data_IF_948417077580
#
_entry.id   IF_948417077580
#
_cell.length_a   1.000
_cell.length_b   1.000
_cell.length_c   1.000
_cell.angle_alpha   90.00
_cell.angle_beta   90.00
_cell.angle_gamma   90.00
#
_symmetry.space_group_name_H-M   'P 1'
#
loop_
_entity.id
_entity.type
_entity.pdbx_description
1 polymer ?
#
# COMPACT_ATOMS: atom_id res chain seq x y z
N UNK A 1 7.47 0.67 0.25
CA UNK A 1 6.64 0.54 -0.96
C UNK A 1 7.68 0.70 -1.55
N UNK A 2 7.05 -0.79 -2.87
CA UNK A 2 7.94 -0.72 -4.10
C UNK A 2 7.75 0.69 -5.04
N UNK A 3 8.65 1.09 -5.51
CA UNK A 3 8.98 2.01 -6.27
C UNK A 3 7.86 1.47 -7.82
N UNK A 4 6.94 2.78 -8.03
CA UNK A 4 6.11 2.45 -8.78
C UNK A 4 6.56 1.78 -10.33
N UNK A 5 7.17 1.78 -10.74
CA UNK A 5 8.03 1.31 -11.89
C UNK A 5 9.46 1.28 -11.63
N UNK A 6 10.24 0.56 -11.82
CA UNK A 6 11.33 -0.16 -11.58
C UNK A 6 12.20 0.69 -12.08
N UNK A 7 13.40 0.78 -11.54
CA UNK A 7 14.39 1.65 -11.98
C UNK A 7 15.15 0.98 -13.56
N UNK A 8 15.61 1.86 -14.44
CA UNK A 8 16.09 1.78 -15.76
C UNK A 8 14.58 1.59 -16.78
N UNK A 9 13.79 1.66 -16.79
CA UNK A 9 12.22 1.27 -17.53
C UNK A 9 12.09 2.73 -17.96
N UNK A 10 12.76 3.12 -19.48
CA UNK A 10 11.94 4.07 -20.19
C UNK A 10 10.78 4.17 -20.45
N UNK A 11 10.17 5.35 -19.92
CA UNK A 11 8.95 5.89 -20.26
C UNK A 11 8.79 6.98 -21.81
N UNK A 12 8.05 6.54 -22.58
CA UNK A 12 7.42 7.66 -23.22
C UNK A 12 7.09 8.93 -22.66
N UNK A 13 6.81 9.96 -23.47
CA UNK A 13 6.35 11.46 -22.60
C UNK A 13 4.72 10.85 -22.59
N UNK A 14 4.12 10.19 -23.73
CA UNK A 14 3.19 10.33 -23.81
C UNK A 14 2.63 9.26 -22.46
N UNK A 15 3.39 7.90 -22.34
CA UNK A 15 3.55 7.28 -21.18
C UNK A 15 3.81 8.28 -19.77
N UNK A 16 4.52 8.89 -19.43
CA UNK A 16 5.03 9.71 -18.39
C UNK A 16 3.43 11.05 -18.23
N UNK A 17 2.93 11.09 -18.96
CA UNK A 17 1.49 12.31 -19.01
C UNK A 17 0.46 11.52 -18.19
N UNK A 18 0.14 10.08 -18.78
CA UNK A 18 -0.69 9.39 -18.52
C UNK A 18 -0.29 8.97 -16.73
N UNK A 19 0.84 8.56 -16.31
CA UNK A 19 1.54 8.08 -14.82
C UNK A 19 1.29 9.33 -14.44
N UNK A 20 1.61 10.77 -14.55
CA UNK A 20 1.12 11.75 -13.78
C UNK A 20 -0.53 11.84 -13.44
N UNK A 21 -1.31 11.64 -14.47
CA UNK A 21 -2.42 12.09 -14.58
C UNK A 21 -3.48 10.59 -13.46
N UNK A 22 -2.61 9.28 -13.91
CA UNK A 22 -2.89 8.27 -12.97
C UNK A 22 -2.85 8.56 -11.37
N UNK A 23 -1.58 8.99 -11.16
CA UNK A 23 -1.12 9.36 -9.88
C UNK A 23 -1.81 10.41 -8.86
N UNK A 24 -2.25 11.64 -9.83
CA UNK A 24 -2.63 12.94 -9.64
C UNK A 24 -3.89 12.16 -9.12
N UNK A 25 -4.86 11.62 -9.86
CA UNK A 25 -6.03 11.37 -9.54
C UNK A 25 -6.30 10.31 -8.29
N UNK A 26 -5.51 9.31 -7.94
CA UNK A 26 -5.50 8.32 -6.87
C UNK A 26 -5.36 9.02 -6.06
N UNK A 27 -3.96 9.93 -5.65
CA UNK A 27 -3.97 10.76 -4.63
C UNK A 27 -5.20 11.90 -3.81
N UNK A 28 -6.32 12.23 -5.22
CA UNK A 28 -7.04 12.91 -4.72
C UNK A 28 -8.08 11.77 -4.31
N UNK A 29 -8.21 10.86 -4.92
CA UNK A 29 -8.89 9.78 -4.57
C UNK A 29 -8.92 9.30 -3.19
N UNK A 30 -7.38 9.18 -2.77
CA UNK A 30 -7.32 8.87 -1.25
C UNK A 30 -7.37 9.53 -0.53
N UNK A 31 -6.65 11.11 -0.79
CA UNK A 31 -7.35 12.11 0.02
C UNK A 31 -8.98 12.29 0.75
N UNK A 32 -9.61 12.05 -0.06
CA UNK A 32 -11.22 11.80 0.04
C UNK A 32 -11.77 10.68 0.92
N UNK A 33 -10.85 9.14 1.07
CA UNK A 33 -10.65 8.60 1.72
C UNK A 33 -10.72 8.62 2.71
N UNK A 34 -9.82 9.18 2.93
CA UNK A 34 -9.21 9.68 4.58
C UNK A 34 -9.75 10.38 4.96
N UNK A 35 -10.47 11.39 4.27
CA UNK A 35 -11.45 12.66 5.11
C UNK A 35 -12.36 11.37 5.52
N UNK A 36 -13.08 10.83 4.52
CA UNK A 36 -14.27 10.19 5.42
C UNK A 36 -14.01 9.15 6.13
N UNK A 37 -12.69 8.15 6.28
CA UNK A 37 -12.31 7.87 7.31
C UNK A 37 -11.95 8.39 9.02
N UNK A 38 -11.48 9.80 8.64
CA UNK A 38 -11.35 10.75 9.84
C UNK A 38 -12.51 11.08 10.57
N UNK A 39 -13.59 11.17 9.59
CA UNK A 39 -15.30 11.69 9.48
C UNK A 39 -15.47 10.13 10.61
N UNK A 40 -15.56 9.03 10.28
CA UNK A 40 -16.38 7.92 10.74
C UNK A 40 -15.45 8.14 12.62
N UNK A 41 -14.61 7.90 12.20
CA UNK A 41 -13.11 7.67 13.57
C UNK A 41 -14.06 8.88 14.75
N UNK A 42 -14.28 10.18 14.25
CA UNK A 42 -14.58 10.96 14.86
C UNK A 42 -15.74 10.91 15.43
N UNK A 43 -16.62 10.42 14.61
CA UNK A 43 -18.04 9.67 14.94
C UNK A 43 -18.18 8.71 15.98
N UNK A 44 -17.21 7.67 16.09
CA UNK A 44 -16.89 6.58 16.62
C UNK A 44 -16.45 6.87 17.97
N UNK A 45 -15.31 8.16 18.27
CA UNK A 45 -15.22 9.13 19.31
C UNK A 45 -16.25 9.33 20.06
N UNK A 46 -17.02 10.21 19.53
CA UNK A 46 -17.94 10.93 19.94
C UNK A 46 -18.43 10.04 20.69
N UNK A 47 -19.08 9.19 19.91
CA UNK A 47 -20.26 7.74 20.41
C UNK A 47 -19.73 6.92 21.65
N UNK A 48 -18.36 6.95 21.80
CA UNK A 48 -17.58 6.30 23.01
C UNK A 48 -17.86 6.93 23.92
N UNK A 49 -17.25 8.76 23.82
CA UNK A 49 -17.57 10.14 25.11
C UNK A 49 -18.63 10.08 25.74
N UNK A 50 -19.80 9.19 24.93
CA UNK A 50 -21.36 9.66 25.61
C UNK A 50 -21.60 9.48 27.35
N UNK A 51 -21.77 10.35 28.04
CA UNK A 51 -22.48 9.66 29.66
C UNK A 51 -23.51 9.11 29.44
N UNK A 52 -23.45 7.66 30.19
CA UNK A 52 -24.49 6.96 30.23
C UNK A 52 -24.15 5.14 29.80
N UNK A 53 -25.19 4.14 28.99
CA UNK A 53 -24.71 3.28 27.96
C UNK A 53 -24.17 3.66 26.82
N UNK A 54 -23.43 2.80 26.54
CA UNK A 54 -23.13 2.71 24.80
C UNK A 54 -24.40 2.02 24.07
N UNK A 55 -24.21 3.01 22.89
CA UNK A 55 -25.38 2.36 21.70
C UNK A 55 -23.82 1.53 20.91
N UNK A 56 -24.56 0.36 21.11
CA UNK A 56 -23.42 -0.95 20.92
C UNK A 56 -24.35 -0.87 18.97
N UNK A 57 -25.27 -0.76 18.50
CA UNK A 57 -26.06 -0.99 17.28
C UNK A 57 -25.17 0.19 16.65
N UNK A 58 -25.48 1.47 16.76
CA UNK A 58 -24.49 2.75 15.83
C UNK A 58 -22.95 2.50 15.63
N UNK A 59 -22.59 1.65 16.97
CA UNK A 59 -20.89 1.37 17.00
C UNK A 59 -20.29 0.41 16.40
N UNK A 60 -21.89 -0.76 15.82
CA UNK A 60 -21.09 -1.47 15.04
C UNK A 60 -21.40 -1.15 13.51
N UNK A 61 -22.50 -0.39 13.47
CA UNK A 61 -22.86 0.20 12.42
C UNK A 61 -21.28 1.10 11.60
N UNK A 62 -20.81 1.81 12.88
CA UNK A 62 -19.86 3.26 12.34
C UNK A 62 -18.29 2.07 11.64
N UNK A 63 -18.94 0.70 12.90
CA UNK A 63 -17.16 -0.32 12.57
C UNK A 63 -17.64 -0.81 10.79
N UNK A 64 -18.82 -0.99 10.82
CA UNK A 64 -19.29 -1.83 9.03
C UNK A 64 -18.90 -0.71 7.86
N UNK A 65 -18.79 0.99 8.49
CA UNK A 65 -18.13 1.97 7.19
C UNK A 65 -16.83 2.33 7.57
N UNK A 66 -16.10 1.91 8.38
CA UNK A 66 -14.83 2.09 8.44
C UNK A 66 -14.34 1.25 8.06
N UNK A 67 -14.69 -0.65 7.65
CA UNK A 67 -14.34 -1.19 7.22
C UNK A 67 -14.59 -1.34 5.76
N UNK A 68 -15.43 -0.63 5.35
CA UNK A 68 -15.78 -0.53 4.10
C UNK A 68 -14.93 0.56 3.10
N UNK A 69 -14.71 1.64 4.27
CA UNK A 69 -13.50 2.69 3.70
C UNK A 69 -12.53 2.30 3.63
N UNK A 70 -11.81 0.91 4.32
CA UNK A 70 -10.50 0.20 4.16
C UNK A 70 -10.20 -0.48 2.98
N UNK A 71 -11.25 -1.04 2.48
CA UNK A 71 -11.70 -1.65 1.30
C UNK A 71 -11.73 -0.93 0.20
N UNK A 72 -12.09 0.25 0.15
CA UNK A 72 -12.22 1.31 -0.57
C UNK A 72 -10.47 1.64 -1.16
N UNK A 73 -9.78 2.07 0.15
CA UNK A 73 -8.10 2.57 -0.07
C UNK A 73 -7.92 0.88 -0.70
N UNK A 74 -7.90 -0.26 -0.57
CA UNK A 74 -7.29 -1.52 -1.25
C UNK A 74 -7.38 -1.34 -2.21
N UNK A 75 -9.18 -1.27 -2.76
CA UNK A 75 -9.16 -1.23 -4.01
C UNK A 75 -8.86 -0.20 -4.75
N UNK A 76 -8.48 1.00 -4.40
CA UNK A 76 -7.85 2.03 -5.60
C UNK A 76 -6.50 1.78 -5.38
N UNK A 77 -5.80 0.67 -4.71
CA UNK A 77 -4.12 0.70 -4.86
C UNK A 77 -4.26 -0.38 -6.08
N UNK A 78 -5.03 -1.41 -5.64
CA UNK A 78 -5.00 -2.89 -6.94
C UNK A 78 -5.28 -1.80 -8.39
N UNK A 79 -6.16 -0.74 -7.91
CA UNK A 79 -7.18 -0.39 -9.65
C UNK A 79 -6.03 0.55 -10.13
N UNK A 80 -4.76 1.61 -9.07
CA UNK A 80 -4.11 1.94 -9.55
C UNK A 80 -3.00 1.32 -10.39
N UNK A 81 -2.37 0.12 -9.50
CA UNK A 81 -1.82 -0.91 -10.10
C UNK A 81 -1.96 -1.60 -11.03
N UNK A 82 -3.00 -1.87 -11.59
CA UNK A 82 -3.56 -2.59 -13.01
C UNK A 82 -3.07 -1.39 -14.15
N UNK A 83 -3.53 0.26 -13.76
CA UNK A 83 -3.49 0.89 -14.79
C UNK A 83 -2.02 0.93 -15.00
N UNK A 84 -1.33 1.26 -13.93
CA UNK A 84 0.40 1.10 -14.03
C UNK A 84 0.72 -0.11 -14.92
N UNK A 85 0.53 -1.11 -14.73
CA UNK A 85 0.85 -2.27 -15.69
C UNK A 85 0.43 -2.39 -17.09
N UNK A 86 -0.96 -1.84 -16.95
CA UNK A 86 -1.75 -1.61 -18.73
C UNK A 86 -0.59 -0.31 -19.61
N UNK A 87 -0.12 0.77 -18.47
CA UNK A 87 0.75 1.54 -19.26
C UNK A 87 1.87 0.91 -19.76
N UNK A 88 2.68 0.12 -19.03
CA UNK A 88 3.92 -0.43 -19.76
C UNK A 88 3.56 -1.27 -21.21
N UNK A 89 3.95 -1.11 -21.77
CA UNK A 89 3.97 -2.30 -23.27
C UNK A 89 4.49 -3.51 -22.65
N UNK A 90 4.28 -4.64 -23.34
CA UNK A 90 5.14 -6.19 -22.92
C UNK A 90 6.16 -5.95 -22.87
N UNK A 91 7.19 -5.63 -23.57
CA UNK A 91 8.69 -5.61 -23.53
C UNK A 91 9.19 -4.71 -22.04
N UNK A 92 8.86 -3.54 -21.79
CA UNK A 92 8.85 -2.78 -20.69
C UNK A 92 8.02 -3.70 -19.50
N UNK A 93 7.40 -4.40 -19.34
CA UNK A 93 6.62 -5.33 -18.41
C UNK A 93 7.70 -6.44 -17.99
N UNK A 94 8.44 -7.04 -18.73
CA UNK A 94 9.58 -7.81 -18.87
C UNK A 94 10.31 -7.67 -18.22
N UNK A 95 11.35 -6.14 -18.68
CA UNK A 95 11.93 -5.57 -18.16
C UNK A 95 11.99 -5.28 -16.82
N UNK A 96 11.02 -4.52 -16.46
CA UNK A 96 10.38 -4.34 -15.12
C UNK A 96 10.70 -5.57 -13.99
N UNK A 97 10.07 -6.71 -14.53
CA UNK A 97 9.85 -8.24 -14.09
C UNK A 97 11.71 -8.28 -13.85
N UNK A 98 12.70 -8.37 -14.68
CA UNK A 98 13.94 -8.71 -14.53
C UNK A 98 14.52 -7.94 -13.76
N UNK A 99 14.37 -6.57 -13.35
CA UNK A 99 15.02 -5.40 -12.80
C UNK A 99 14.46 -5.64 -11.22
N UNK A 100 13.09 -6.03 -10.83
CA UNK A 100 12.80 -6.49 -9.72
C UNK A 100 13.00 -7.74 -9.14
N UNK A 101 13.67 -8.47 -10.04
CA UNK A 101 13.99 -10.16 -9.55
C UNK A 101 15.27 -9.81 -8.98
N UNK A 102 16.36 -8.16 -9.84
CA UNK A 102 17.51 -8.23 -9.49
C UNK A 102 17.80 -7.57 -8.02
N UNK A 103 16.90 -6.68 -8.00
CA UNK A 103 16.68 -6.10 -6.45
C UNK A 103 16.55 -7.24 -5.50
N UNK A 104 15.25 -7.67 -5.47
CA UNK A 104 14.74 -8.94 -4.56
C UNK A 104 16.46 -9.87 -4.07
N UNK A 105 16.90 -9.99 -5.03
CA UNK A 105 18.22 -10.36 -5.13
C UNK A 105 19.10 -10.18 -4.37
N UNK A 106 19.35 -8.43 -4.14
CA UNK A 106 20.32 -7.78 -3.39
C UNK A 106 19.92 -7.77 -2.31
N UNK A 107 18.42 -7.35 -1.97
CA UNK A 107 18.09 -6.98 -0.75
C UNK A 107 18.34 -8.08 -0.16
N UNK A 108 17.92 -9.83 -0.37
CA UNK A 108 18.26 -10.78 0.06
C UNK A 108 20.28 -10.92 0.10
N UNK A 109 20.75 -10.71 -0.41
CA UNK A 109 22.38 -10.58 -0.51
C UNK A 109 22.78 -9.59 0.91
N UNK A 110 22.11 -8.65 0.76
CA UNK A 110 22.50 -7.67 1.98
C UNK A 110 21.71 -8.14 3.15
N UNK A 111 21.17 -8.38 3.05
CA UNK A 111 20.38 -9.10 4.65
C UNK A 111 20.97 -10.45 5.33
N UNK A 112 21.47 -11.07 4.04
CA UNK A 112 22.92 -12.35 4.59
C UNK A 112 24.02 -11.61 5.12
N UNK A 113 24.33 -10.61 4.47
CA UNK A 113 25.73 -9.55 4.79
C UNK A 113 25.22 -9.34 6.17
N UNK A 114 24.43 -8.83 6.24
CA UNK A 114 24.30 -7.35 7.23
C UNK A 114 23.64 -8.00 8.56
N UNK A 115 22.39 -8.99 8.48
CA UNK A 115 21.76 -9.86 9.24
C UNK A 115 22.33 -9.82 10.32
N UNK A 116 21.70 -10.34 11.44
CA UNK A 116 22.22 -10.59 12.69
C UNK A 116 23.39 -12.12 12.49
N UNK A 117 24.46 -12.23 13.01
CA UNK A 117 25.12 -13.78 13.12
C UNK A 117 24.11 -14.37 13.56
N UNK A 118 23.85 -15.78 12.83
CA UNK A 118 23.06 -16.71 12.78
C UNK A 118 23.14 -17.36 14.28
N UNK A 119 22.05 -17.13 15.10
CA UNK A 119 22.19 -17.38 16.33
C UNK A 119 22.70 -18.72 16.58
N UNK A 120 23.79 -18.73 17.70
CA UNK A 120 25.00 -19.95 17.54
C UNK A 120 23.87 -21.22 17.93
N UNK A 121 24.61 -22.24 17.46
CA UNK A 121 24.04 -23.57 18.17
C UNK A 121 23.48 -23.84 19.78
N UNK A 122 22.48 -24.37 19.76
CA UNK A 122 22.31 -24.59 21.27
C UNK A 122 22.96 -25.87 22.35
N UNK A 123 24.49 -25.43 21.92
CA UNK A 123 25.01 -26.95 22.41
C UNK A 123 26.57 -25.84 23.16
N UNK A 124 26.37 -24.72 23.51
CA UNK A 124 27.38 -24.11 24.57
C UNK A 124 26.50 -23.32 25.90
N UNK A 125 25.86 -24.30 26.55
CA UNK A 125 25.68 -23.46 27.95
C UNK A 125 26.54 -24.40 28.98
N UNK A 126 27.70 -24.11 30.02
CA UNK A 126 28.21 -24.74 30.95
C UNK A 126 26.96 -24.75 31.94
#
# INVERSE_FOLDING_TARGET
>A
MMPPIPPGITLTTAQKAKLKAVFEKAHQDERALRLEGRAIEGKIHDALSVPGDLDHAALADLGKQEDEVKAKVSALHLDTMEQLHDLLTPAQRQQAKETMDKIKALHEQMKALMGPPPEGDPEDMP
#
